data_IF_835454978542
#
_entry.id   IF_835454978542
#
_cell.length_a   1.000
_cell.length_b   1.000
_cell.length_c   1.000
_cell.angle_alpha   90.00
_cell.angle_beta   90.00
_cell.angle_gamma   90.00
#
_symmetry.space_group_name_H-M   'P 1'
#
loop_
_entity.id
_entity.type
_entity.pdbx_description
1 polymer ?
#
# COMPACT_ATOMS: atom_id res chain seq x y z
N UNK A 1 -5.17 47.89 13.29
CA UNK A 1 -4.13 46.73 12.52
C UNK A 1 -4.94 45.81 12.62
N UNK A 2 -5.87 44.91 13.83
CA UNK A 2 -7.00 43.74 13.31
C UNK A 2 -8.36 44.89 12.47
N UNK A 3 -9.01 46.01 12.75
CA UNK A 3 -9.73 46.87 12.01
C UNK A 3 -9.60 47.36 10.98
N UNK A 4 -8.32 47.98 10.88
CA UNK A 4 -8.09 48.19 9.81
C UNK A 4 -7.77 47.34 7.82
N UNK A 5 -7.71 46.18 8.73
CA UNK A 5 -7.91 45.15 7.66
C UNK A 5 -9.41 44.75 7.84
N UNK A 6 -10.45 44.40 8.54
CA UNK A 6 -11.57 44.19 8.37
C UNK A 6 -12.51 45.49 7.06
N UNK A 7 -11.84 46.67 7.56
CA UNK A 7 -12.48 47.45 6.60
C UNK A 7 -12.09 47.73 5.39
N UNK A 8 -10.94 47.24 4.90
CA UNK A 8 -10.35 47.38 3.75
C UNK A 8 -10.79 46.21 2.70
N UNK A 9 -11.08 45.37 3.90
CA UNK A 9 -11.83 43.86 3.48
C UNK A 9 -12.97 44.09 2.78
N UNK A 10 -14.37 44.78 3.64
CA UNK A 10 -15.60 44.99 3.48
C UNK A 10 -15.67 46.21 2.41
N UNK A 11 -14.70 46.99 1.99
CA UNK A 11 -14.51 47.97 0.73
C UNK A 11 -14.67 47.33 -0.42
N UNK A 12 -13.73 46.28 -0.51
CA UNK A 12 -13.28 45.69 -1.98
C UNK A 12 -14.12 44.26 -1.79
N UNK A 13 -15.04 43.77 -1.00
CA UNK A 13 -15.99 42.88 -1.24
C UNK A 13 -17.48 43.56 -1.70
N UNK A 14 -17.45 44.78 -1.53
CA UNK A 14 -18.89 46.07 -1.79
C UNK A 14 -18.25 45.78 -3.45
N UNK A 15 -16.91 46.18 -3.86
CA UNK A 15 -16.75 46.73 -5.02
C UNK A 15 -17.19 45.83 -6.33
N UNK A 16 -16.98 44.01 -5.48
CA UNK A 16 -17.15 42.65 -6.06
C UNK A 16 -18.54 42.43 -6.38
N UNK A 17 -19.76 43.29 -5.36
CA UNK A 17 -21.16 42.61 -5.33
C UNK A 17 -20.68 41.27 -4.90
N UNK A 18 -20.08 41.14 -3.81
CA UNK A 18 -19.90 39.50 -2.88
C UNK A 18 -20.35 39.63 -1.81
N UNK A 19 -21.57 38.79 -1.45
CA UNK A 19 -21.83 39.35 -0.17
C UNK A 19 -21.31 38.47 1.01
N UNK A 20 -20.88 38.87 2.17
CA UNK A 20 -20.05 38.63 3.22
C UNK A 20 -19.89 37.07 3.78
N UNK A 21 -21.09 36.38 3.42
CA UNK A 21 -21.42 35.29 4.04
C UNK A 21 -20.50 34.69 2.72
N UNK A 22 -19.56 34.83 1.77
CA UNK A 22 -18.62 33.93 0.93
C UNK A 22 -17.49 34.18 0.84
N UNK A 23 -17.55 35.17 1.84
CA UNK A 23 -16.20 35.20 2.81
C UNK A 23 -15.92 34.16 3.91
N UNK A 24 -17.18 33.99 4.96
CA UNK A 24 -17.33 33.41 6.11
C UNK A 24 -17.39 31.78 5.57
N UNK A 25 -17.02 31.31 4.53
CA UNK A 25 -17.15 29.70 3.89
C UNK A 25 -18.24 29.63 4.65
N UNK A 26 -19.39 29.50 5.12
CA UNK A 26 -20.76 29.22 5.69
C UNK A 26 -21.32 28.21 4.12
N UNK A 27 -21.06 29.19 2.95
CA UNK A 27 -22.42 28.79 1.73
C UNK A 27 -21.79 26.72 1.90
N UNK A 28 -20.47 26.03 2.38
CA UNK A 28 -20.21 24.86 2.03
C UNK A 28 -20.95 23.59 3.38
N UNK A 29 -21.86 23.42 2.99
CA UNK A 29 -23.11 23.21 3.39
C UNK A 29 -22.02 21.52 3.57
N UNK A 30 -21.37 20.81 4.55
CA UNK A 30 -21.04 19.23 4.82
C UNK A 30 -22.32 18.91 4.78
N UNK A 31 -23.51 18.16 3.46
CA UNK A 31 -23.97 17.48 3.27
C UNK A 31 -23.78 16.18 3.82
N UNK A 32 -23.88 15.37 4.86
CA UNK A 32 -23.69 14.63 5.84
C UNK A 32 -24.54 13.44 4.97
N UNK A 33 -24.56 12.48 4.14
CA UNK A 33 -24.97 11.75 3.23
C UNK A 33 -25.80 11.33 4.57
N UNK A 34 -27.38 11.04 4.11
CA UNK A 34 -27.92 10.20 4.72
C UNK A 34 -27.76 9.09 4.93
N UNK A 35 -27.39 7.78 5.47
CA UNK A 35 -26.63 6.54 5.65
C UNK A 35 -28.16 5.63 4.70
N UNK A 36 -28.94 6.46 5.26
CA UNK A 36 -29.94 5.26 5.23
C UNK A 36 -31.12 5.38 3.94
N UNK A 37 -30.24 6.60 2.64
CA UNK A 37 -30.81 6.53 1.90
C UNK A 37 -29.56 6.12 0.30
N UNK A 38 -29.11 5.54 1.16
CA UNK A 38 -27.58 5.21 -0.13
C UNK A 38 -27.86 4.19 -0.95
N UNK A 39 -28.27 4.60 -1.91
CA UNK A 39 -28.45 2.62 -2.68
C UNK A 39 -27.28 1.98 -2.59
N UNK A 40 -27.98 0.64 -2.34
CA UNK A 40 -27.34 -0.13 -1.56
C UNK A 40 -25.85 -0.58 -3.15
N UNK A 41 -24.88 -0.10 -3.04
CA UNK A 41 -23.60 -0.67 -4.29
C UNK A 41 -23.29 -1.98 -4.40
N UNK A 42 -23.56 -2.23 -5.53
CA UNK A 42 -23.04 -4.03 -5.78
C UNK A 42 -21.15 -4.07 -4.67
N UNK A 43 -21.15 -4.78 -3.75
CA UNK A 43 -19.96 -5.22 -2.90
C UNK A 43 -19.08 -6.01 -4.22
N UNK A 44 -18.34 -5.25 -4.83
CA UNK A 44 -17.16 -6.66 -5.57
C UNK A 44 -16.36 -6.51 -4.54
N UNK A 45 -15.59 -8.03 -4.35
CA UNK A 45 -14.47 -8.29 -3.84
C UNK A 45 -13.61 -7.86 -4.86
N UNK A 46 -12.14 -7.51 -3.92
CA UNK A 46 -11.05 -7.87 -4.38
C UNK A 46 -10.42 -8.66 -5.30
N UNK A 47 -9.66 -8.62 -6.53
CA UNK A 47 -8.99 -9.73 -6.87
C UNK A 47 -7.21 -9.80 -6.57
N UNK A 48 -7.36 -10.69 -5.63
CA UNK A 48 -5.97 -10.72 -4.60
C UNK A 48 -5.00 -11.23 -5.53
N UNK A 49 -5.52 -12.06 -6.49
CA UNK A 49 -4.09 -13.00 -7.37
C UNK A 49 -3.13 -11.61 -8.06
N UNK A 50 -3.86 -10.74 -8.93
CA UNK A 50 -2.99 -9.70 -9.58
C UNK A 50 -2.33 -8.83 -8.99
N UNK A 51 -2.60 -9.18 -7.27
CA UNK A 51 -1.60 -7.95 -6.35
C UNK A 51 -1.12 -9.11 -5.36
N UNK A 52 -0.78 -10.20 -5.98
CA UNK A 52 0.19 -11.16 -5.59
C UNK A 52 1.72 -10.21 -6.05
N UNK A 53 2.41 -10.26 -4.78
CA UNK A 53 3.73 -9.83 -5.04
C UNK A 53 4.89 -10.98 -5.90
N UNK A 54 5.42 -10.41 -6.99
CA UNK A 54 6.68 -11.57 -7.58
C UNK A 54 7.68 -10.54 -7.78
N UNK A 55 8.49 -11.66 -7.24
CA UNK A 55 10.07 -10.99 -7.89
C UNK A 55 10.37 -10.55 -9.01
N UNK A 56 11.20 -9.14 -9.55
CA UNK A 56 11.36 -8.96 -10.51
C UNK A 56 12.10 -9.72 -11.13
N UNK A 57 13.59 -10.44 -10.53
CA UNK A 57 14.53 -11.15 -10.67
C UNK A 57 14.99 -12.09 -10.25
N UNK A 58 15.17 -13.10 -10.37
CA UNK A 58 15.67 -14.20 -9.86
C UNK A 58 17.11 -13.62 -8.75
N UNK A 59 17.54 -12.71 -9.34
CA UNK A 59 18.70 -12.30 -8.09
C UNK A 59 18.08 -11.19 -7.18
N UNK A 60 17.07 -10.82 -7.41
CA UNK A 60 15.92 -10.33 -6.20
C UNK A 60 15.47 -11.01 -5.20
N UNK A 61 14.63 -12.13 -5.90
CA UNK A 61 14.50 -13.48 -4.96
C UNK A 61 15.59 -14.13 -3.94
N UNK A 62 16.91 -14.18 -4.76
CA UNK A 62 18.00 -14.86 -4.01
C UNK A 62 18.51 -13.70 -2.67
N UNK A 63 18.53 -12.55 -3.28
CA UNK A 63 18.54 -11.89 -2.10
C UNK A 63 17.62 -11.71 -0.93
N UNK A 64 16.80 -11.73 -0.98
CA UNK A 64 15.03 -11.44 -0.46
C UNK A 64 15.45 -12.76 0.90
N UNK A 65 16.35 -14.40 0.02
CA UNK A 65 15.70 -15.20 0.50
C UNK A 65 17.23 -15.25 1.65
N UNK A 66 18.32 -14.89 1.51
CA UNK A 66 19.13 -14.50 2.17
C UNK A 66 19.28 -13.51 3.87
N UNK A 67 18.77 -12.67 2.83
CA UNK A 67 17.55 -12.21 3.94
C UNK A 67 16.79 -12.45 5.12
N UNK A 68 16.09 -13.02 4.73
CA UNK A 68 15.12 -14.38 5.46
C UNK A 68 15.87 -14.92 6.13
N UNK A 69 16.78 -15.62 5.69
CA UNK A 69 17.17 -16.61 6.39
C UNK A 69 18.42 -16.24 7.18
N UNK A 70 18.29 -15.03 7.28
CA UNK A 70 19.47 -13.92 7.95
C UNK A 70 21.39 -14.72 7.63
N UNK A 71 21.30 -15.63 6.59
CA UNK A 71 22.92 -16.60 5.74
C UNK A 71 22.78 -16.18 4.81
N UNK A 72 24.44 -15.79 4.06
CA UNK A 72 24.31 -15.50 3.09
C UNK A 72 24.46 -16.58 2.03
N UNK A 73 23.49 -17.12 1.24
CA UNK A 73 23.60 -18.35 0.07
C UNK A 73 24.48 -18.97 -0.16
N UNK A 74 26.08 -18.91 -0.24
CA UNK A 74 27.23 -19.31 0.06
C UNK A 74 27.59 -19.79 0.76
N UNK A 75 27.65 -19.99 2.20
CA UNK A 75 27.48 -20.51 3.26
C UNK A 75 26.24 -21.64 3.28
N UNK A 76 25.50 -21.92 2.50
CA UNK A 76 24.59 -22.82 2.16
C UNK A 76 25.21 -24.22 1.43
N UNK A 77 24.65 -25.53 1.78
CA UNK A 77 24.87 -26.42 1.13
C UNK A 77 24.93 -26.35 -0.76
N UNK A 78 25.32 -27.24 -1.22
CA UNK A 78 25.15 -27.34 -2.51
C UNK A 78 23.94 -28.00 -2.82
N UNK A 79 23.40 -29.13 -2.05
CA UNK A 79 21.99 -29.33 -2.02
C UNK A 79 21.36 -28.27 -1.94
N UNK A 80 21.08 -27.62 -0.89
CA UNK A 80 20.49 -26.17 -0.20
C UNK A 80 20.13 -25.41 -1.57
N UNK A 81 21.25 -24.87 -1.95
CA UNK A 81 21.85 -23.93 -3.06
C UNK A 81 20.48 -24.59 -4.50
N UNK A 82 21.06 -25.63 -4.82
CA UNK A 82 20.39 -26.36 -6.01
C UNK A 82 18.24 -26.15 -5.70
N UNK A 83 18.30 -26.43 -4.56
CA UNK A 83 16.65 -26.68 -3.79
C UNK A 83 16.24 -25.54 -4.11
N UNK A 84 16.85 -24.12 -4.06
CA UNK A 84 16.59 -22.84 -3.78
C UNK A 84 16.25 -22.34 -5.16
N UNK A 85 17.45 -22.81 -6.03
CA UNK A 85 17.06 -22.62 -7.35
C UNK A 85 15.92 -23.47 -8.30
N UNK A 86 15.64 -25.24 -8.41
CA UNK A 86 14.95 -25.10 -8.78
C UNK A 86 13.23 -24.39 -8.11
N UNK A 87 13.05 -24.31 -7.08
CA UNK A 87 12.27 -23.26 -6.93
C UNK A 87 11.70 -21.93 -7.46
N UNK A 88 13.07 -21.24 -7.52
CA UNK A 88 12.82 -20.05 -8.12
C UNK A 88 12.96 -20.30 -9.83
N UNK A 89 13.42 -21.33 -10.73
CA UNK A 89 12.63 -22.05 -12.20
C UNK A 89 11.62 -22.00 -11.90
N UNK A 90 10.63 -22.57 -10.66
CA UNK A 90 9.06 -23.09 -11.06
C UNK A 90 7.92 -21.67 -10.70
N UNK A 91 8.62 -20.92 -9.86
CA UNK A 91 7.92 -20.03 -9.44
C UNK A 91 8.90 -18.72 -9.12
N UNK A 92 8.35 -17.12 -8.96
CA UNK A 92 8.92 -16.24 -8.46
C UNK A 92 7.59 -15.60 -7.53
N UNK A 93 6.97 -15.93 -7.52
CA UNK A 93 5.70 -15.62 -6.63
C UNK A 93 5.97 -15.89 -4.84
N UNK A 94 6.26 -14.23 -4.27
CA UNK A 94 6.89 -14.12 -3.18
C UNK A 94 6.40 -15.35 -2.12
N UNK A 95 4.85 -15.29 -1.99
CA UNK A 95 4.79 -16.46 -0.40
C UNK A 95 4.56 -17.65 -0.82
N UNK A 96 4.75 -18.53 -2.41
CA UNK A 96 4.84 -19.41 -2.26
C UNK A 96 6.68 -19.84 -2.08
N UNK A 97 7.88 -19.10 -2.82
CA UNK A 97 9.06 -19.49 -2.63
C UNK A 97 9.55 -19.16 -1.55
N UNK A 98 9.01 -18.63 -0.47
CA UNK A 98 9.42 -18.35 1.13
C UNK A 98 8.45 -19.78 1.77
N UNK A 99 6.78 -20.01 1.82
CA UNK A 99 6.67 -20.81 2.41
C UNK A 99 7.31 -22.50 1.79
N UNK A 100 7.96 -22.57 0.98
CA UNK A 100 8.29 -23.80 0.30
C UNK A 100 10.04 -23.25 1.46
N UNK A 101 10.45 -22.38 0.79
CA UNK A 101 11.98 -22.27 1.68
C UNK A 101 12.20 -22.51 3.04
N UNK A 102 10.78 -22.00 3.77
CA UNK A 102 10.85 -22.15 5.33
C UNK A 102 10.00 -23.13 6.11
N UNK A 103 9.35 -24.61 4.64
CA UNK A 103 9.10 -25.82 5.46
C UNK A 103 10.80 -26.64 4.82
N UNK A 104 11.25 -26.45 4.03
CA UNK A 104 11.97 -27.42 3.53
C UNK A 104 12.89 -27.16 4.92
N UNK A 105 13.74 -25.93 5.60
CA UNK A 105 14.84 -25.46 6.68
C UNK A 105 13.94 -25.60 8.06
N UNK A 106 12.64 -25.90 7.96
CA UNK A 106 12.58 -25.84 9.54
C UNK A 106 11.67 -27.30 9.84
N UNK A 107 11.68 -28.49 8.48
CA UNK A 107 11.92 -29.63 8.75
C UNK A 107 13.35 -30.40 8.97
N UNK A 108 14.08 -30.16 8.47
CA UNK A 108 15.46 -30.03 8.79
C UNK A 108 16.09 -29.85 10.35
N UNK A 109 15.61 -28.94 10.55
CA UNK A 109 15.88 -28.37 12.44
C UNK A 109 15.05 -28.82 12.78
N UNK A 110 14.32 -29.99 12.73
CA UNK A 110 13.90 -30.63 13.98
C UNK A 110 13.74 -32.03 13.84
N UNK A 111 15.32 -32.22 13.89
CA UNK A 111 16.06 -33.82 13.57
C UNK A 111 17.57 -33.40 14.65
#
# INVERSE_FOLDING_TARGET
>A
KAADRSDRIHELASQLNLPISALSGSDIQLLMPDIKKQPKLPHQPFDIAEFEYHFPTIIAAKLAIADDLATPLAKLSSEERAFIDSILAETLIRTEVFTRIRGYFRNRQSG
#
